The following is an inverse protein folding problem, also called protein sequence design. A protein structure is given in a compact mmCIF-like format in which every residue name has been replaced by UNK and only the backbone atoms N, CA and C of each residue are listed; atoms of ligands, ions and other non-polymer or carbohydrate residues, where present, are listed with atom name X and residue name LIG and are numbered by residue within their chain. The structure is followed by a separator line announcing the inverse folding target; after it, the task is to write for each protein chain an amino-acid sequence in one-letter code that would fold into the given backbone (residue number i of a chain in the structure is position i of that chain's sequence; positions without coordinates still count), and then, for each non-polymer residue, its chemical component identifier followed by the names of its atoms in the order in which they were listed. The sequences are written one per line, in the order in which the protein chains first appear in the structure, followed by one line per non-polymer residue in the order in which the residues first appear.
data_IF_498440381623
#
_entry.id   IF_498440381623
#
_cell.length_a   1.000
_cell.length_b   1.000
_cell.length_c   1.000
_cell.angle_alpha   90.00
_cell.angle_beta   90.00
_cell.angle_gamma   90.00
#
_symmetry.space_group_name_H-M   'P 1'
#
loop_
_entity.id
_entity.type
_entity.pdbx_description
1 polymer ?
#
# COMPACT_ATOMS: atom_id res chain seq x y z
N UNK A 1 -8.46 -4.63 11.39
CA UNK A 1 -7.52 -5.94 11.20
C UNK A 1 -6.49 -5.97 11.52
N UNK A 2 -5.63 -5.13 10.62
CA UNK A 2 -3.91 -5.13 10.67
C UNK A 2 -3.28 -4.59 11.69
N UNK A 3 -3.78 -3.44 12.58
CA UNK A 3 -3.93 -2.95 13.68
C UNK A 3 -4.59 -3.05 15.20
N UNK A 4 -5.83 -2.55 14.82
CA UNK A 4 -6.95 -2.55 16.17
C UNK A 4 -6.99 -4.07 16.81
N UNK A 5 -7.63 -4.66 15.90
CA UNK A 5 -7.88 -6.21 15.95
C UNK A 5 -6.76 -7.14 15.85
N UNK A 6 -5.98 -6.76 15.86
CA UNK A 6 -4.07 -7.35 16.45
C UNK A 6 -3.97 -7.05 17.60
N UNK A 7 -4.15 -6.02 17.53
CA UNK A 7 -3.49 -5.45 19.55
C UNK A 7 -4.65 -6.37 19.97
N UNK A 8 -6.18 -6.28 20.44
CA UNK A 8 -7.19 -7.22 20.90
C UNK A 8 -6.14 -8.24 20.56
N UNK A 9 -6.70 -9.39 20.04
CA UNK A 9 -6.08 -10.22 19.81
C UNK A 9 -4.43 -10.67 20.91
N UNK A 10 -3.18 -9.69 20.62
CA UNK A 10 -2.57 -9.61 21.54
C UNK A 10 -2.84 -10.00 23.06
N UNK A 11 -3.51 -8.63 23.58
CA UNK A 11 -4.20 -8.44 24.33
C UNK A 11 -4.72 -9.51 25.65
N UNK A 12 -5.67 -10.56 24.66
CA UNK A 12 -6.08 -11.85 25.08
C UNK A 12 -4.59 -12.71 24.67
N UNK A 13 -3.97 -13.44 24.36
CA UNK A 13 -3.12 -13.71 24.54
C UNK A 13 -2.20 -13.31 25.28
N UNK A 14 -2.04 -12.21 25.66
CA UNK A 14 -1.01 -11.88 26.92
C UNK A 14 -1.67 -11.90 28.41
N UNK A 15 -2.91 -11.82 28.68
CA UNK A 15 -3.64 -11.73 29.62
C UNK A 15 -3.86 -10.26 30.03
N UNK A 16 -4.44 -10.82 31.78
CA UNK A 16 -4.49 -9.37 32.37
C UNK A 16 -3.06 -8.15 32.87
N UNK A 17 -1.53 -8.66 32.40
CA UNK A 17 -0.65 -8.10 32.46
C UNK A 17 -0.54 -7.03 31.10
N UNK A 18 -1.52 -6.94 30.34
CA UNK A 18 -1.24 -6.19 29.20
C UNK A 18 -2.35 -4.89 29.74
N UNK A 19 -2.57 -4.09 30.91
CA UNK A 19 -3.90 -2.99 31.17
C UNK A 19 -2.64 -1.56 30.38
N UNK A 20 -2.53 -2.16 29.25
CA UNK A 20 -2.32 -0.70 28.13
C UNK A 20 -3.13 0.10 27.79
N UNK A 21 -4.52 -0.63 27.53
CA UNK A 21 -5.43 -0.14 27.13
C UNK A 21 -6.75 -0.46 27.78
N UNK A 22 -7.88 0.46 28.40
CA UNK A 22 -8.94 0.75 28.95
C UNK A 22 -10.06 -0.74 28.94
N UNK A 23 -9.78 -1.67 27.81
CA UNK A 23 -10.56 -2.34 27.28
C UNK A 23 -11.20 -3.73 27.99
N UNK A 24 -11.85 -3.42 28.86
CA UNK A 24 -12.51 -4.09 30.05
C UNK A 24 -12.48 -5.96 29.48
N UNK A 25 -13.24 -5.90 28.16
CA UNK A 25 -13.46 -7.44 27.39
C UNK A 25 -13.15 -7.32 26.11
N UNK A 26 -12.16 -7.34 25.63
CA UNK A 26 -11.33 -7.62 24.13
C UNK A 26 -12.35 -8.38 23.28
N UNK A 27 -12.15 -9.95 24.61
CA UNK A 27 -13.16 -10.97 23.39
C UNK A 27 -14.31 -10.65 23.18
N UNK A 28 -15.06 -9.95 23.58
CA UNK A 28 -16.71 -9.58 23.81
C UNK A 28 -16.35 -8.30 22.16
N UNK A 29 -15.35 -7.16 22.26
CA UNK A 29 -15.63 -6.67 21.52
C UNK A 29 -14.62 -6.91 19.57
N UNK A 30 -14.20 -8.47 20.00
CA UNK A 30 -13.94 -9.09 19.09
C UNK A 30 -15.20 -9.76 18.07
N UNK A 31 -15.82 -10.43 18.81
CA UNK A 31 -17.66 -10.74 18.62
C UNK A 31 -17.86 -9.60 17.88
N UNK A 32 -17.88 -8.89 18.83
CA UNK A 32 -18.97 -7.52 18.11
C UNK A 32 -18.22 -7.06 16.54
N UNK A 33 -17.00 -6.86 16.71
CA UNK A 33 -16.14 -6.86 15.19
C UNK A 33 -17.12 -7.88 14.00
N UNK A 34 -16.71 -8.76 14.64
CA UNK A 34 -16.80 -9.61 13.71
C UNK A 34 -18.25 -9.84 13.04
N UNK A 35 -19.37 -9.57 13.71
CA UNK A 35 -21.15 -9.34 13.98
C UNK A 35 -21.05 -8.25 12.82
N UNK A 36 -20.42 -7.05 13.31
CA UNK A 36 -20.22 -5.64 12.70
C UNK A 36 -19.79 -5.94 11.21
N UNK A 37 -18.70 -6.58 10.83
CA UNK A 37 -18.25 -6.97 9.73
C UNK A 37 -18.91 -7.83 8.72
N UNK A 38 -19.31 -8.98 9.07
CA UNK A 38 -20.24 -9.88 8.60
C UNK A 38 -21.82 -9.22 8.06
N UNK A 39 -22.35 -8.13 8.62
CA UNK A 39 -23.25 -7.19 8.18
C UNK A 39 -22.77 -6.30 7.16
N UNK A 40 -21.81 -5.73 7.12
CA UNK A 40 -21.17 -4.51 6.19
C UNK A 40 -20.73 -5.47 4.90
N UNK A 41 -19.98 -6.71 5.26
CA UNK A 41 -19.95 -7.71 4.11
C UNK A 41 -20.59 -7.79 2.75
N UNK A 42 -21.66 -8.28 3.46
CA UNK A 42 -23.25 -8.36 3.03
C UNK A 42 -23.96 -6.96 2.76
N UNK A 43 -23.87 -5.92 3.15
CA UNK A 43 -23.94 -4.63 2.60
C UNK A 43 -23.38 -4.11 1.11
N UNK A 44 -22.30 -4.93 1.52
CA UNK A 44 -20.95 -4.44 0.27
C UNK A 44 -21.54 -5.49 -0.61
N UNK A 45 -21.30 -6.92 -0.80
CA UNK A 45 -21.73 -7.20 -2.09
C UNK A 45 -23.39 -6.88 -2.70
N UNK A 46 -24.56 -6.63 -1.63
CA UNK A 46 -25.25 -5.81 -2.44
C UNK A 46 -25.36 -4.62 -3.34
N UNK A 47 -24.26 -3.63 -2.34
CA UNK A 47 -24.25 -2.51 -3.37
C UNK A 47 -23.04 -2.60 -4.91
N UNK A 48 -21.66 -3.71 -4.76
CA UNK A 48 -21.11 -4.24 -5.86
C UNK A 48 -21.50 -4.58 -7.15
N UNK A 49 -23.31 -5.68 -6.80
CA UNK A 49 -23.98 -5.90 -7.56
C UNK A 49 -24.72 -5.15 -8.21
N UNK A 50 -25.27 -4.13 -7.82
CA UNK A 50 -25.77 -2.85 -8.33
C UNK A 50 -24.81 -2.41 -8.79
N UNK A 51 -23.66 -1.94 -9.00
CA UNK A 51 -22.51 -0.74 -9.18
C UNK A 51 -22.48 -1.68 -10.29
N UNK A 52 -22.07 -3.17 -10.09
CA UNK A 52 -21.71 -3.99 -11.41
C UNK A 52 -23.21 -3.78 -12.49
N UNK A 53 -24.35 -4.27 -12.13
CA UNK A 53 -25.21 -3.46 -13.10
C UNK A 53 -25.34 -2.56 -14.01
N UNK A 54 -25.04 -1.32 -13.01
CA UNK A 54 -24.88 -0.16 -13.26
C UNK A 54 -23.63 0.39 -14.81
N UNK A 55 -22.91 -0.21 -14.36
CA UNK A 55 -21.35 -0.36 -15.32
C UNK A 55 -22.15 -1.03 -16.58
N UNK A 56 -22.84 -1.92 -16.32
CA UNK A 56 -23.59 -2.92 -17.89
C UNK A 56 -24.21 -1.78 -18.25
N UNK A 57 -25.36 -0.78 -17.72
CA UNK A 57 -26.13 -0.11 -18.69
C UNK A 57 -25.04 1.13 -19.08
N UNK A 58 -24.28 1.57 -18.63
CA UNK A 58 -22.91 2.31 -19.43
C UNK A 58 -22.10 1.39 -20.49
N UNK A 59 -22.50 0.20 -20.54
CA UNK A 59 -21.69 -0.29 -21.58
C UNK A 59 -20.45 -0.75 -21.20
N UNK A 60 -20.07 -0.86 -20.07
CA UNK A 60 -18.97 -1.05 -19.28
C UNK A 60 -19.05 -2.29 -18.38
N UNK A 61 -17.98 -3.47 -18.95
CA UNK A 61 -18.23 -4.97 -18.61
C UNK A 61 -17.01 -5.56 -17.84
N UNK A 62 -17.38 -5.81 -16.85
CA UNK A 62 -16.25 -6.47 -16.08
C UNK A 62 -16.41 -8.02 -16.02
N UNK A 63 -16.06 -8.52 -16.54
CA UNK A 63 -15.63 -10.06 -17.32
C UNK A 63 -14.12 -10.93 -16.94
N UNK A 64 -14.92 -12.42 -16.79
CA UNK A 64 -13.77 -13.36 -15.91
C UNK A 64 -13.14 -13.87 -17.44
N UNK A 65 -12.08 -14.84 -16.87
CA UNK A 65 -11.49 -15.57 -17.98
C UNK A 65 -12.79 -16.52 -18.49
N UNK A 66 -13.67 -17.14 -18.09
CA UNK A 66 -14.71 -17.50 -18.26
C UNK A 66 -15.54 -17.03 -19.39
N UNK A 67 -15.28 -15.65 -20.06
CA UNK A 67 -17.01 -15.10 -20.71
C UNK A 67 -15.58 -14.29 -22.03
N UNK A 68 -14.94 -14.90 -22.55
CA UNK A 68 -13.31 -14.22 -23.51
C UNK A 68 -14.07 -14.36 -24.55
N UNK A 69 -14.72 -13.80 -25.11
CA UNK A 69 -14.52 -14.30 -27.21
C UNK A 69 -13.11 -14.65 -27.55
N UNK A 70 -13.43 -15.00 -28.79
CA UNK A 70 -12.15 -15.47 -29.59
C UNK A 70 -11.19 -14.31 -29.88
N UNK A 71 -11.47 -12.83 -30.33
CA UNK A 71 -10.17 -11.86 -29.78
C UNK A 71 -9.84 -11.58 -28.67
N UNK A 72 -10.44 -11.52 -28.47
CA UNK A 72 -10.48 -11.58 -26.38
C UNK A 72 -9.33 -12.56 -25.90
N UNK A 73 -9.20 -13.75 -26.07
CA UNK A 73 -8.49 -14.70 -25.96
C UNK A 73 -7.25 -14.47 -26.19
N UNK A 74 -7.18 -14.58 -27.75
CA UNK A 74 -5.80 -14.10 -28.58
C UNK A 74 -5.00 -13.16 -27.64
N UNK A 75 -5.83 -12.19 -27.41
CA UNK A 75 -5.21 -10.63 -26.99
C UNK A 75 -4.83 -11.01 -25.70
N UNK A 76 -5.50 -11.88 -24.84
CA UNK A 76 -5.15 -12.18 -23.53
C UNK A 76 -3.95 -13.01 -23.34
N UNK A 77 -4.01 -14.12 -24.81
CA UNK A 77 -2.27 -14.89 -24.61
C UNK A 77 -1.42 -13.95 -24.80
N UNK A 78 -1.35 -12.99 -25.69
CA UNK A 78 -0.72 -12.13 -26.36
C UNK A 78 0.16 -11.34 -25.31
N UNK A 79 -0.97 -10.30 -24.54
CA UNK A 79 -0.72 -9.34 -23.39
C UNK A 79 0.08 -10.50 -22.09
N UNK A 80 -0.36 -11.44 -21.95
CA UNK A 80 0.42 -12.04 -20.76
C UNK A 80 1.77 -12.88 -21.02
N UNK A 81 2.29 -13.17 -22.72
CA UNK A 81 3.40 -13.27 -22.57
C UNK A 81 4.08 -12.16 -22.94
N UNK A 82 3.85 -11.29 -23.44
CA UNK A 82 4.55 -10.19 -23.89
C UNK A 82 4.81 -9.10 -22.64
N UNK A 83 3.97 -8.93 -21.70
CA UNK A 83 4.22 -8.02 -20.41
C UNK A 83 3.62 -8.79 -18.89
N UNK A 84 3.03 -9.78 -19.07
CA UNK A 84 2.89 -10.28 -17.71
C UNK A 84 3.89 -11.53 -16.97
N UNK A 85 4.21 -12.48 -18.02
CA UNK A 85 4.99 -13.26 -17.76
C UNK A 85 6.22 -13.38 -16.47
N UNK A 86 6.98 -12.31 -17.43
CA UNK A 86 8.23 -11.96 -17.10
C UNK A 86 8.31 -11.15 -15.61
N UNK A 87 6.65 -11.28 -14.84
CA UNK A 87 6.63 -10.30 -13.18
C UNK A 87 6.68 -11.74 -12.87
N UNK A 88 5.96 -13.03 -13.36
CA UNK A 88 5.43 -14.36 -12.67
C UNK A 88 6.12 -15.50 -12.62
N UNK A 89 6.54 -15.70 -11.32
CA UNK A 89 7.48 -16.80 -10.74
C UNK A 89 6.23 -17.93 -10.23
N UNK A 90 5.89 -19.24 -10.62
CA UNK A 90 4.72 -19.78 -9.89
C UNK A 90 5.99 -20.31 -8.73
N UNK A 91 5.38 -20.43 -7.43
CA UNK A 91 5.71 -21.07 -6.32
C UNK A 91 5.36 -22.38 -5.84
N UNK A 92 5.80 -23.65 -6.50
CA UNK A 92 5.63 -24.72 -6.05
C UNK A 92 5.52 -25.34 -4.82
N UNK A 93 4.42 -25.16 -3.83
CA UNK A 93 4.01 -25.28 -2.70
C UNK A 93 3.96 -27.00 -2.07
N UNK A 94 4.27 -28.01 -2.92
CA UNK A 94 4.83 -29.40 -2.43
C UNK A 94 6.08 -29.11 -1.65
N UNK A 95 7.12 -28.39 -2.75
CA UNK A 95 8.49 -28.72 -2.57
C UNK A 95 9.60 -28.29 -1.87
N UNK A 96 8.65 -26.91 -1.35
CA UNK A 96 9.49 -26.23 -0.42
C UNK A 96 9.54 -26.93 0.95
N UNK A 97 10.64 -26.78 2.04
CA UNK A 97 10.79 -27.09 2.94
C UNK A 97 9.94 -26.81 4.06
N UNK A 98 9.79 -25.14 3.67
CA UNK A 98 9.00 -24.30 4.72
C UNK A 98 7.71 -23.29 3.62
N UNK A 99 6.87 -23.14 4.24
CA UNK A 99 5.43 -22.42 3.82
C UNK A 99 6.41 -20.74 3.51
N UNK A 100 6.32 -20.43 2.67
CA UNK A 100 6.70 -19.57 1.55
C UNK A 100 6.59 -18.07 2.28
N UNK A 101 7.27 -16.89 2.72
CA UNK A 101 7.02 -15.30 3.25
C UNK A 101 6.22 -14.88 1.97
N UNK A 102 4.86 -14.99 2.00
CA UNK A 102 3.51 -14.03 1.31
C UNK A 102 3.57 -12.56 1.90
N UNK A 103 3.83 -11.79 0.95
CA UNK A 103 3.55 -10.06 0.67
C UNK A 103 2.12 -10.27 1.55
N UNK A 104 1.87 -9.56 2.40
CA UNK A 104 0.65 -9.55 2.99
C UNK A 104 -0.30 -7.91 2.12
N UNK A 105 0.43 -7.40 1.48
CA UNK A 105 -0.16 -6.45 0.72
C UNK A 105 -0.58 -6.97 -0.61
N UNK A 106 -0.14 -8.18 -1.34
CA UNK A 106 -0.61 -8.64 -2.66
C UNK A 106 -1.52 -9.19 -2.54
N UNK A 107 -2.08 -9.99 -3.25
CA UNK A 107 -3.14 -11.11 -3.78
C UNK A 107 -2.40 -12.51 -4.81
N UNK A 108 -2.67 -13.38 -3.85
CA UNK A 108 -2.54 -14.76 -4.97
C UNK A 108 -2.95 -15.55 -5.37
N UNK A 109 -3.16 -16.39 -6.24
CA UNK A 109 -3.57 -17.50 -6.92
C UNK A 109 -3.67 -18.84 -6.38
N UNK A 110 -3.71 -19.57 -5.88
CA UNK A 110 -3.41 -20.71 -5.21
C UNK A 110 -4.14 -21.71 -6.66
N UNK A 111 -3.08 -22.39 -6.82
CA UNK A 111 -3.47 -22.95 -7.95
C UNK A 111 -3.42 -24.38 -7.84
N UNK A 112 -4.10 -25.64 -8.19
CA UNK A 112 -4.44 -26.95 -8.53
C UNK A 112 -4.33 -27.54 -9.69
N UNK A 113 -2.92 -27.80 -10.03
CA UNK A 113 -3.22 -28.39 -11.65
C UNK A 113 -3.19 -30.44 -11.47
N UNK A 114 -4.14 -30.78 -12.19
CA UNK A 114 -4.24 -32.51 -12.36
C UNK A 114 -4.47 -32.99 -13.62
N UNK A 115 -4.61 -34.11 -14.02
CA UNK A 115 -4.98 -34.98 -14.71
C UNK A 115 -6.39 -34.97 -14.72
N UNK A 116 -7.20 -35.29 -16.50
CA UNK A 116 -8.78 -35.70 -16.08
C UNK A 116 -8.50 -37.06 -16.29
N UNK A 117 -7.59 -37.81 -16.73
CA UNK A 117 -7.22 -39.45 -16.57
C UNK A 117 -6.68 -39.93 -14.81
N UNK A 118 -6.16 -39.14 -14.11
CA UNK A 118 -5.43 -39.08 -12.30
C UNK A 118 -3.94 -39.81 -13.36
N UNK A 119 -3.39 -39.66 -14.17
CA UNK A 119 -2.54 -40.43 -14.61
C UNK A 119 -1.02 -39.98 -13.99
N UNK A 120 -0.92 -39.14 -13.65
CA UNK A 120 0.05 -37.90 -12.70
C UNK A 120 -0.82 -37.28 -11.53
N UNK A 121 0.20 -37.28 -10.63
CA UNK A 121 -0.36 -36.57 -8.89
C UNK A 121 -0.51 -35.30 -9.18
N UNK A 122 -1.70 -34.76 -8.11
CA UNK A 122 -1.95 -33.08 -8.41
C UNK A 122 -0.86 -32.72 -7.79
N UNK A 123 -0.28 -31.32 -8.19
CA UNK A 123 0.43 -30.28 -7.96
C UNK A 123 -0.53 -29.02 -7.56
N UNK A 124 0.25 -28.15 -6.22
CA UNK A 124 -0.10 -27.41 -6.35
C UNK A 124 0.92 -26.36 -6.26
N UNK A 125 0.69 -25.01 -6.31
CA UNK A 125 1.65 -24.03 -6.60
C UNK A 125 0.72 -22.81 -6.03
N UNK A 126 1.43 -21.92 -5.94
CA UNK A 126 0.61 -20.29 -5.55
C UNK A 126 1.95 -18.90 -6.69
N UNK A 127 0.92 -18.30 -7.34
CA UNK A 127 1.54 -17.60 -7.85
C UNK A 127 1.10 -16.15 -7.77
N UNK A 128 2.38 -15.19 -7.33
CA UNK A 128 1.60 -13.75 -6.97
C UNK A 128 1.04 -13.09 -8.26
N UNK A 129 0.28 -12.02 -7.96
CA UNK A 129 -0.28 -11.32 -8.90
C UNK A 129 0.19 -9.96 -9.33
N UNK A 130 1.00 -9.21 -9.90
CA UNK A 130 1.98 -8.40 -9.87
C UNK A 130 1.15 -6.89 -10.06
N UNK A 131 0.41 -6.79 -9.39
CA UNK A 131 -0.60 -5.34 -9.28
C UNK A 131 0.47 -3.96 -8.79
N UNK A 132 1.69 -4.32 -8.16
CA UNK A 132 2.73 -3.36 -7.79
C UNK A 132 3.21 -2.98 -9.42
N UNK A 133 3.46 -3.45 -10.18
CA UNK A 133 4.11 -3.83 -11.57
C UNK A 133 3.54 -3.08 -12.69
N UNK A 134 2.25 -3.94 -12.65
CA UNK A 134 1.24 -3.95 -13.55
C UNK A 134 -0.05 -3.65 -13.16
N UNK A 135 -0.61 -2.69 -14.26
CA UNK A 135 -2.64 -2.69 -13.90
C UNK A 135 -3.14 -3.36 -13.91
N UNK A 136 -4.13 -3.76 -12.45
CA UNK A 136 -4.99 -4.84 -12.18
C UNK A 136 -6.01 -4.87 -12.61
N UNK A 137 -6.30 -3.99 -13.64
CA UNK A 137 -7.62 -3.43 -14.57
C UNK A 137 -6.76 -3.82 -16.07
N UNK A 138 -7.34 -4.60 -16.79
CA UNK A 138 -6.63 -4.66 -18.17
C UNK A 138 -8.17 -4.35 -19.15
N UNK A 139 -7.64 -3.15 -20.04
CA UNK A 139 -9.19 -2.83 -21.02
C UNK A 139 -8.91 -3.84 -22.02
N UNK A 140 -9.70 -4.70 -22.35
CA UNK A 140 -9.59 -5.79 -23.37
C UNK A 140 -10.03 -5.18 -24.86
N UNK A 141 -9.99 -5.70 -26.27
CA UNK A 141 -10.42 -5.30 -27.43
C UNK A 141 -11.97 -5.73 -27.21
N UNK A 142 -13.03 -4.54 -27.80
CA UNK A 142 -14.44 -4.18 -27.41
C UNK A 142 -14.78 -3.19 -28.79
N UNK A 143 -16.05 -3.68 -29.02
CA UNK A 143 -16.51 -2.94 -30.08
C UNK A 143 -16.71 -1.23 -29.58
N UNK A 144 -16.86 -0.39 -30.65
CA UNK A 144 -17.03 0.74 -30.77
C UNK A 144 -18.26 0.89 -29.15
N UNK A 145 -17.94 2.13 -28.31
CA UNK A 145 -18.44 2.67 -27.46
C UNK A 145 -18.78 1.47 -26.05
N UNK A 146 -18.29 0.62 -26.48
CA UNK A 146 -18.26 -0.82 -25.52
C UNK A 146 -16.45 -0.68 -24.21
N UNK A 147 -16.77 -0.76 -23.18
CA UNK A 147 -15.34 -1.33 -22.47
C UNK A 147 -15.68 -2.28 -22.24
N UNK A 148 -14.72 -3.61 -22.45
CA UNK A 148 -14.49 -4.51 -21.78
C UNK A 148 -13.75 -4.75 -20.45
N UNK A 149 -13.54 -5.05 -19.44
CA UNK A 149 -12.24 -4.66 -18.70
C UNK A 149 -12.35 -6.53 -17.29
N UNK A 150 -10.76 -6.92 -17.95
CA UNK A 150 -10.54 -8.17 -17.16
C UNK A 150 -9.52 -7.56 -15.58
N UNK A 151 -9.69 -9.05 -14.75
CA UNK A 151 -8.81 -8.54 -14.13
C UNK A 151 -7.67 -9.24 -14.12
N UNK A 152 -6.39 -9.03 -13.58
CA UNK A 152 -5.14 -9.30 -13.72
C UNK A 152 -5.29 -10.95 -13.54
N UNK A 153 -5.70 -10.83 -12.72
CA UNK A 153 -5.84 -12.38 -11.71
C UNK A 153 -6.70 -13.52 -12.51
N UNK A 154 -7.46 -12.81 -13.42
CA UNK A 154 -8.40 -13.81 -14.40
C UNK A 154 -7.36 -13.59 -15.87
N UNK A 155 -6.81 -12.82 -16.17
CA UNK A 155 -5.66 -12.82 -17.11
C UNK A 155 -4.62 -13.99 -16.56
N UNK A 156 -4.08 -14.65 -15.46
CA UNK A 156 -3.16 -14.95 -15.26
C UNK A 156 -3.73 -16.86 -15.41
N UNK A 157 -5.23 -16.89 -14.60
CA UNK A 157 -5.85 -17.70 -14.61
C UNK A 157 -6.28 -18.51 -16.08
N UNK A 158 -6.27 -17.60 -16.99
CA UNK A 158 -6.83 -18.14 -18.55
C UNK A 158 -5.37 -18.56 -19.23
N UNK A 159 -4.17 -17.87 -18.83
CA UNK A 159 -3.07 -18.72 -19.04
C UNK A 159 -2.33 -19.55 -18.47
N UNK A 160 -2.99 -19.68 -17.33
CA UNK A 160 -2.49 -21.11 -16.20
C UNK A 160 -1.98 -22.32 -17.44
N UNK A 161 -2.76 -23.33 -18.55
CA UNK A 161 -1.73 -24.35 -19.82
C UNK A 161 -0.59 -23.59 -20.01
N UNK A 162 -0.44 -22.40 -20.37
CA UNK A 162 0.96 -21.97 -21.06
C UNK A 162 1.77 -21.74 -19.69
N UNK A 163 1.38 -21.28 -18.79
CA UNK A 163 2.40 -21.42 -17.48
C UNK A 163 2.97 -22.37 -16.85
N UNK A 164 2.11 -23.32 -16.40
CA UNK A 164 2.62 -24.48 -16.34
C UNK A 164 2.72 -25.67 -17.26
N UNK A 165 2.82 -25.20 -18.96
CA UNK A 165 2.97 -26.40 -19.78
C UNK A 165 3.61 -27.55 -19.95
N UNK A 166 4.90 -27.41 -19.10
CA UNK A 166 6.10 -27.80 -18.91
C UNK A 166 6.26 -29.37 -17.60
N UNK A 167 4.54 -29.41 -17.21
CA UNK A 167 4.13 -30.11 -16.30
C UNK A 167 3.45 -31.20 -16.90
N UNK A 168 3.31 -31.14 -18.08
CA UNK A 168 2.57 -31.91 -18.54
C UNK A 168 0.73 -32.43 -17.84
N UNK A 169 0.12 -31.76 -17.83
CA UNK A 169 -0.87 -31.25 -16.62
C UNK A 169 -2.24 -30.73 -18.46
N UNK A 170 -3.41 -31.36 -17.99
CA UNK A 170 -4.56 -31.05 -18.56
C UNK A 170 -5.55 -30.40 -17.84
N UNK A 171 -5.53 -30.01 -16.55
CA UNK A 171 -6.91 -29.21 -15.73
C UNK A 171 -6.17 -28.78 -14.58
N UNK A 172 -6.33 -27.16 -14.97
CA UNK A 172 -5.86 -26.65 -14.17
C UNK A 172 -7.32 -25.38 -13.41
N UNK A 173 -7.03 -25.56 -12.16
CA UNK A 173 -7.61 -23.71 -11.43
C UNK A 173 -7.01 -23.21 -10.47
N UNK A 174 -7.45 -21.90 -10.33
CA UNK A 174 -6.59 -21.29 -9.68
C UNK A 174 -7.95 -20.48 -8.50
N UNK A 175 -7.38 -20.08 -7.21
CA UNK A 175 -8.46 -19.68 -6.12
C UNK A 175 -8.01 -18.29 -5.81
N UNK A 176 -8.60 -17.00 -6.04
CA UNK A 176 -7.42 -15.87 -5.02
C UNK A 176 -7.70 -16.50 -3.71
N UNK A 177 -6.25 -16.08 -3.23
CA UNK A 177 -5.89 -16.09 -1.87
C UNK A 177 -5.52 -14.78 -0.95
N UNK A 178 -5.65 -14.27 0.04
CA UNK A 178 -4.82 -13.39 0.75
C UNK A 178 -4.76 -13.81 2.01
N UNK A 179 -3.25 -14.00 2.36
CA UNK A 179 -2.50 -14.02 3.58
C UNK A 179 -2.27 -12.75 4.24
N UNK A 180 -3.00 -12.53 5.66
CA UNK A 180 -2.33 -11.11 5.99
C UNK A 180 -1.41 -11.71 7.57
N UNK A 181 -0.46 -11.02 7.82
CA UNK A 181 0.01 -11.59 8.88
C UNK A 181 0.26 -9.82 9.85
N UNK A 182 0.10 -10.13 11.46
CA UNK A 182 0.62 -9.32 12.43
C UNK A 182 1.67 -8.01 11.55
N UNK A 183 0.77 -6.31 12.10
CA UNK A 183 2.01 -5.64 11.16
C UNK A 183 2.82 -5.25 12.14
N UNK A 184 2.46 -5.23 13.72
CA UNK A 184 3.43 -4.73 14.52
C UNK A 184 4.51 -5.04 14.36
N UNK A 185 5.70 -4.16 14.58
CA UNK A 185 7.38 -4.49 14.85
C UNK A 185 7.33 -4.56 16.25
N UNK A 186 7.79 -6.06 16.98
CA UNK A 186 8.44 -6.33 18.32
C UNK A 186 9.77 -5.33 18.13
N UNK A 187 9.42 -4.23 18.86
CA UNK A 187 10.93 -3.16 19.21
C UNK A 187 11.16 -3.56 20.67
N UNK A 188 12.63 -4.43 20.80
CA UNK A 188 13.53 -4.95 21.77
C UNK A 188 13.37 -3.87 22.20
N UNK A 189 13.07 -3.86 23.90
CA UNK A 189 13.19 -2.68 25.36
C UNK A 189 14.72 -2.94 25.56
N UNK A 190 15.93 -3.62 24.48
CA UNK A 190 17.13 -3.40 25.02
C UNK A 190 17.52 -2.25 24.94
N UNK A 191 18.75 -1.40 26.07
CA UNK A 191 18.81 -0.11 26.32
C UNK A 191 20.25 -0.43 25.73
N UNK A 192 20.70 -1.21 25.39
CA UNK A 192 21.94 -1.63 24.05
C UNK A 192 22.55 -1.03 22.71
N UNK A 193 21.05 -0.78 22.46
CA UNK A 193 20.84 -1.08 20.52
C UNK A 193 20.64 0.48 20.62
N UNK A 194 20.68 0.62 19.47
CA UNK A 194 20.35 2.06 18.44
C UNK A 194 18.55 2.13 17.92
N UNK A 195 17.58 3.37 18.18
CA UNK A 195 16.58 2.64 17.62
C UNK A 195 16.37 2.37 15.96
N UNK A 196 17.27 2.63 15.54
CA UNK A 196 17.72 2.14 14.18
C UNK A 196 17.85 0.81 14.25
N UNK A 197 18.35 0.15 15.03
CA UNK A 197 19.00 -1.50 14.71
C UNK A 197 18.05 -2.22 15.10
N UNK A 198 16.78 -1.53 16.22
CA UNK A 198 15.59 -1.86 16.31
C UNK A 198 14.36 -2.12 15.99
N UNK A 199 14.60 -0.90 14.69
CA UNK A 199 12.96 -1.06 13.81
C UNK A 199 14.17 -1.83 12.80
N UNK A 200 15.25 -2.33 12.24
CA UNK A 200 15.57 -2.97 10.98
C UNK A 200 15.06 -4.23 11.82
N UNK A 201 15.69 -4.39 12.85
CA UNK A 201 15.36 -6.00 13.25
C UNK A 201 13.87 -6.23 13.59
N UNK A 202 13.34 -5.46 14.13
CA UNK A 202 11.86 -5.33 13.89
C UNK A 202 11.00 -5.69 12.65
N UNK A 203 11.58 -4.71 11.57
CA UNK A 203 10.86 -5.36 10.20
C UNK A 203 11.24 -6.31 9.63
N UNK A 204 12.64 -6.71 10.18
CA UNK A 204 13.10 -8.39 9.64
C UNK A 204 12.11 -9.37 10.05
N UNK A 205 11.49 -9.20 11.67
CA UNK A 205 10.85 -9.76 12.01
C UNK A 205 9.14 -9.92 11.87
N UNK A 206 9.01 -8.82 11.54
CA UNK A 206 7.86 -8.48 11.16
C UNK A 206 7.61 -9.10 9.39
N UNK A 207 8.32 -8.96 8.84
CA UNK A 207 8.43 -10.10 7.67
C UNK A 207 8.02 -11.80 7.74
N UNK A 208 8.57 -12.47 9.27
CA UNK A 208 8.49 -13.62 9.77
C UNK A 208 7.50 -13.77 10.73
N UNK A 209 6.54 -12.68 10.57
CA UNK A 209 5.23 -12.73 11.91
C UNK A 209 4.15 -13.69 11.28
N UNK A 210 4.27 -14.00 12.76
CA UNK A 210 2.68 -15.40 12.56
C UNK A 210 1.94 -14.76 11.36
N UNK A 211 1.10 -15.68 10.76
CA UNK A 211 -0.26 -15.21 10.04
C UNK A 211 -1.41 -15.28 10.60
N UNK A 212 -1.72 -14.05 10.51
CA UNK A 212 -3.01 -14.05 11.21
C UNK A 212 -4.28 -13.98 10.45
N UNK A 213 -4.31 -13.98 9.40
CA UNK A 213 -5.99 -14.61 8.53
C UNK A 213 -5.55 -14.98 7.03
N UNK A 214 -6.58 -16.07 6.43
CA UNK A 214 -6.36 -16.07 5.37
C UNK A 214 -7.90 -15.97 5.08
N UNK A 215 -7.73 -15.18 3.98
CA UNK A 215 -8.90 -14.74 2.83
C UNK A 215 -9.04 -15.70 1.59
N UNK A 216 -9.83 -16.51 1.27
CA UNK A 216 -9.89 -17.14 0.18
C UNK A 216 -11.00 -16.98 -0.86
N UNK A 217 -10.87 -17.85 -2.04
CA UNK A 217 -12.17 -17.80 -2.91
C UNK A 217 -13.11 -19.34 -2.36
N UNK A 218 -14.20 -18.96 -2.19
CA UNK A 218 -14.93 -20.21 -1.71
C UNK A 218 -15.43 -21.42 -2.21
N UNK A 219 -14.87 -21.43 -3.73
CA UNK A 219 -15.42 -22.12 -4.64
C UNK A 219 -13.22 -23.43 -4.92
N UNK A 220 -12.33 -22.74 -3.79
CA UNK A 220 -10.99 -23.43 -3.83
C UNK A 220 -11.31 -24.91 -3.72
N UNK A 221 -10.10 -25.57 -3.83
CA UNK A 221 -9.60 -27.16 -4.12
C UNK A 221 -9.84 -27.31 -2.60
N UNK A 222 -10.41 -28.38 -2.18
CA UNK A 222 -10.19 -28.15 -0.05
C UNK A 222 -8.70 -29.15 0.16
N UNK A 223 -8.44 -30.11 -1.04
CA UNK A 223 -7.00 -30.26 -0.54
C UNK A 223 -6.01 -29.03 -0.39
N UNK A 224 -6.08 -28.36 -1.49
CA UNK A 224 -5.27 -27.15 -1.39
C UNK A 224 -5.41 -26.38 0.10
N UNK A 225 -7.23 -25.77 0.39
CA UNK A 225 -7.32 -25.32 1.04
C UNK A 225 -6.44 -25.61 2.33
N UNK A 226 -6.59 -27.23 2.76
CA UNK A 226 -6.35 -27.91 3.69
C UNK A 226 -5.01 -27.47 4.21
N UNK A 227 -4.02 -28.34 3.35
CA UNK A 227 -2.83 -27.71 2.55
C UNK A 227 -2.19 -25.91 2.87
N UNK A 228 -3.03 -24.86 2.75
CA UNK A 228 -2.87 -23.11 3.24
C UNK A 228 -2.93 -23.18 4.54
N UNK A 229 -4.00 -24.52 5.61
CA UNK A 229 -4.24 -23.76 6.63
C UNK A 229 -3.33 -24.65 7.58
N UNK A 230 -2.50 -25.86 7.22
CA UNK A 230 -2.03 -26.59 7.96
C UNK A 230 -0.49 -26.07 8.02
N UNK A 231 -0.04 -25.79 6.96
CA UNK A 231 1.24 -25.49 7.14
C UNK A 231 1.80 -24.25 7.48
N UNK A 232 1.18 -23.48 7.28
CA UNK A 232 1.29 -21.90 8.07
C UNK A 232 1.13 -21.89 9.36
N UNK A 233 0.68 -22.99 10.36
CA UNK A 233 0.01 -23.30 11.24
C UNK A 233 -1.03 -22.48 11.96
N UNK A 234 -2.14 -22.60 10.93
CA UNK A 234 -3.21 -21.44 10.92
C UNK A 234 -4.48 -22.30 11.90
N UNK A 235 -4.30 -21.79 13.49
CA UNK A 235 -4.98 -23.01 14.13
C UNK A 235 -6.51 -22.38 14.93
N UNK A 236 -6.85 -21.46 14.09
CA UNK A 236 -8.29 -20.67 14.73
C UNK A 236 -8.91 -20.55 13.22
N UNK A 237 -10.14 -21.22 13.74
CA UNK A 237 -11.41 -20.57 12.81
C UNK A 237 -11.20 -19.07 12.30
N UNK A 238 -11.48 -18.36 13.27
CA UNK A 238 -11.76 -16.96 13.05
C UNK A 238 -10.49 -16.78 12.19
N UNK A 239 -10.07 -17.00 11.62
CA UNK A 239 -8.57 -16.53 10.84
C UNK A 239 -9.09 -17.09 9.45
N UNK A 240 -9.86 -17.81 9.29
CA UNK A 240 -9.79 -18.29 7.99
C UNK A 240 -11.38 -18.21 7.30
N UNK A 241 -11.42 -17.64 6.21
CA UNK A 241 -12.72 -16.55 5.96
C UNK A 241 -12.99 -16.49 4.77
N UNK A 242 -13.80 -17.43 3.82
CA UNK A 242 -14.63 -17.89 2.96
C UNK A 242 -14.90 -16.14 2.15
N UNK A 243 -14.86 -15.89 1.00
CA UNK A 243 -14.61 -14.87 0.21
C UNK A 243 -15.65 -15.26 -1.20
N UNK A 244 -15.87 -14.09 -2.00
CA UNK A 244 -15.62 -14.32 -3.11
C UNK A 244 -14.67 -14.29 -4.06
N UNK A 245 -14.79 -14.57 -5.04
CA UNK A 245 -13.73 -14.31 -6.52
C UNK A 245 -12.73 -13.38 -6.52
N UNK A 246 -13.18 -12.34 -6.40
CA UNK A 246 -12.52 -11.25 -6.35
C UNK A 246 -12.42 -10.70 -4.63
N UNK A 247 -10.74 -10.70 -4.77
CA UNK A 247 -10.16 -9.92 -3.47
C UNK A 247 -9.43 -8.44 -3.62
N UNK A 248 -9.20 -7.99 -2.45
CA UNK A 248 -8.90 -6.51 -2.36
C UNK A 248 -9.42 -5.70 -2.89
N UNK A 249 -10.33 -5.35 -2.76
CA UNK A 249 -11.41 -4.28 -3.53
C UNK A 249 -10.77 -2.91 -3.24
N UNK A 250 -9.59 -2.54 -2.50
CA UNK A 250 -9.08 -1.45 -2.67
C UNK A 250 -8.42 -0.90 -3.69
N UNK A 251 -7.94 -2.08 -4.70
CA UNK A 251 -7.56 -1.38 -5.59
C UNK A 251 -8.43 -0.61 -6.86
N UNK A 252 -9.58 -0.69 -6.48
CA UNK A 252 -10.82 -0.20 -6.98
C UNK A 252 -10.84 1.53 -6.84
N UNK A 253 -9.80 1.60 -5.99
CA UNK A 253 -9.65 3.24 -5.91
C UNK A 253 -9.12 3.34 -7.42
N UNK A 254 -8.19 2.65 -8.26
CA UNK A 254 -7.41 3.03 -9.28
C UNK A 254 -8.56 2.37 -10.69
N UNK A 255 -9.54 2.09 -10.14
CA UNK A 255 -10.33 2.03 -11.33
C UNK A 255 -10.15 2.81 -13.01
N UNK A 256 -10.14 1.98 -14.15
CA UNK A 256 -9.61 2.69 -14.97
C UNK A 256 -10.55 4.21 -15.28
N UNK A 257 -10.52 5.13 -15.17
CA UNK A 257 -11.58 6.46 -15.48
C UNK A 257 -11.26 6.43 -16.65
N UNK A 258 -10.97 6.16 -17.97
CA UNK A 258 -10.73 6.27 -19.18
C UNK A 258 -11.75 5.83 -19.75
N UNK A 259 -12.46 4.57 -18.98
CA UNK A 259 -13.69 3.51 -19.61
C UNK A 259 -14.87 4.75 -19.16
N UNK A 260 -15.09 5.87 -18.30
CA UNK A 260 -16.27 6.34 -18.16
C UNK A 260 -16.62 7.16 -18.96
N UNK A 261 -17.47 7.72 -20.13
CA UNK A 261 -18.15 8.94 -20.08
C UNK A 261 -17.86 10.53 -19.92
N UNK A 262 -18.47 10.36 -18.47
CA UNK A 262 -18.43 10.89 -17.59
C UNK A 262 -17.39 11.57 -16.63
N UNK A 263 -15.89 12.09 -16.84
CA UNK A 263 -14.89 12.41 -16.14
C UNK A 263 -15.24 12.93 -14.98
N UNK A 264 -14.20 12.85 -13.81
CA UNK A 264 -14.82 13.91 -12.11
C UNK A 264 -14.66 14.86 -12.80
N UNK A 265 -15.63 15.90 -11.98
CA UNK A 265 -15.49 16.90 -11.71
C UNK A 265 -14.61 17.41 -10.80
N UNK A 266 -13.66 16.93 -10.23
CA UNK A 266 -13.20 17.09 -9.27
C UNK A 266 -11.86 18.44 -9.85
N UNK A 267 -12.19 19.66 -9.46
CA UNK A 267 -11.79 20.94 -9.47
C UNK A 267 -10.23 20.40 -8.65
N UNK A 268 -9.17 21.04 -9.74
CA UNK A 268 -7.73 20.99 -9.89
C UNK A 268 -7.38 22.18 -8.59
N UNK A 269 -6.48 22.02 -7.60
CA UNK A 269 -6.23 22.87 -6.81
C UNK A 269 -5.49 24.26 -7.26
N UNK A 270 -5.82 25.54 -6.62
CA UNK A 270 -5.73 26.80 -6.95
C UNK A 270 -5.13 27.38 -6.24
N UNK A 271 -4.06 28.16 -6.99
CA UNK A 271 -3.25 29.29 -6.41
C UNK A 271 -4.12 30.01 -5.35
N UNK A 272 -3.23 30.42 -3.85
CA UNK A 272 -3.93 31.47 -3.17
C UNK A 272 -4.13 32.92 -4.23
N UNK A 273 -4.94 33.76 -3.93
CA UNK A 273 -5.16 35.02 -4.42
C UNK A 273 -3.95 35.57 -4.18
N UNK A 274 -2.90 35.90 -2.86
CA UNK A 274 -2.23 36.44 -2.61
C UNK A 274 -1.09 36.27 -3.00
N UNK A 275 -0.67 34.95 -3.63
CA UNK A 275 0.49 34.30 -4.36
C UNK A 275 0.21 34.04 -5.77
N UNK A 276 -0.99 34.37 -6.66
CA UNK A 276 -0.90 34.00 -8.13
C UNK A 276 -0.50 35.15 -9.02
N UNK A 277 -0.31 36.29 -8.70
CA UNK A 277 0.85 37.41 -9.32
C UNK A 277 1.90 37.70 -8.41
N UNK A 278 2.28 36.98 -7.45
CA UNK A 278 3.55 37.47 -6.75
C UNK A 278 5.12 36.85 -7.28
N UNK A 279 5.92 36.90 -7.73
CA UNK A 279 7.33 36.72 -8.03
C UNK A 279 7.96 35.83 -7.20
N UNK A 280 7.32 35.94 -5.61
CA UNK A 280 8.49 35.85 -4.73
C UNK A 280 6.80 35.28 -3.76
N UNK A 281 6.81 33.71 -3.08
CA UNK A 281 6.10 33.34 -2.34
C UNK A 281 6.70 34.18 -0.27
N UNK A 282 8.17 33.87 -0.42
CA UNK A 282 8.98 34.26 0.54
C UNK A 282 8.20 35.91 0.87
N UNK A 283 8.35 36.70 -0.41
CA UNK A 283 8.11 38.30 0.41
C UNK A 283 6.40 38.21 0.55
N UNK A 284 5.55 37.81 0.39
CA UNK A 284 4.57 37.71 0.48
C UNK A 284 4.20 37.03 2.14
N UNK A 285 4.62 36.00 2.70
CA UNK A 285 4.78 35.71 3.66
C UNK A 285 5.76 36.62 4.97
N UNK A 286 6.41 37.38 4.38
CA UNK A 286 7.50 38.30 5.18
C UNK A 286 6.59 39.17 5.18
N UNK A 287 5.83 39.71 4.20
CA UNK A 287 4.39 40.94 4.61
C UNK A 287 3.07 40.54 5.11
N UNK A 288 2.40 39.36 5.44
CA UNK A 288 1.61 39.33 5.69
C UNK A 288 1.56 37.54 6.04
N UNK A 289 0.49 37.08 7.14
CA UNK A 289 0.18 35.76 7.39
C UNK A 289 -0.64 35.01 6.54
N UNK A 290 -0.48 33.94 5.67
CA UNK A 290 -1.00 33.12 4.79
C UNK A 290 -1.73 32.10 5.27
N UNK A 291 -3.15 31.94 4.70
CA UNK A 291 -3.30 30.45 5.04
C UNK A 291 -4.10 29.40 4.04
N UNK A 292 -3.63 28.13 3.61
CA UNK A 292 -3.88 27.51 2.44
C UNK A 292 -4.42 26.71 3.18
N UNK A 293 -5.58 25.99 2.32
CA UNK A 293 -6.68 25.75 2.89
C UNK A 293 -6.58 24.09 1.61
N UNK A 294 -5.93 23.01 2.43
CA UNK A 294 -5.82 21.72 1.41
C UNK A 294 -7.25 21.11 1.19
N UNK A 295 -7.51 20.25 -0.02
CA UNK A 295 -6.85 19.58 -1.02
C UNK A 295 -7.56 21.28 -2.32
N UNK A 296 -8.11 22.35 -1.25
CA UNK A 296 -8.35 23.70 -2.36
C UNK A 296 -7.47 24.57 -3.08
N UNK A 297 -6.24 24.66 -1.80
CA UNK A 297 -5.00 25.34 -2.30
C UNK A 297 -4.14 24.57 -2.76
N UNK A 298 -2.95 25.17 -3.98
CA UNK A 298 -2.30 24.24 -4.28
C UNK A 298 -0.77 24.14 -3.47
N UNK A 299 -0.71 23.07 -3.08
CA UNK A 299 0.46 22.77 -2.45
C UNK A 299 2.15 23.16 -3.01
N UNK A 300 1.98 23.62 -4.31
CA UNK A 300 3.70 23.85 -4.75
C UNK A 300 3.74 25.21 -4.54
N UNK A 301 2.58 26.25 -3.58
CA UNK A 301 3.46 27.48 -2.90
C UNK A 301 4.01 26.77 -1.70
N UNK A 302 3.76 25.64 -1.40
CA UNK A 302 4.82 25.41 0.02
C UNK A 302 6.25 24.85 -0.22
N UNK A 303 5.78 24.53 -1.60
CA UNK A 303 7.33 23.85 -2.04
C UNK A 303 8.41 25.04 -2.89
N UNK A 304 7.57 26.13 -2.90
CA UNK A 304 8.29 27.39 -3.64
C UNK A 304 8.43 28.02 -3.02
N UNK A 305 8.11 28.30 -1.48
CA UNK A 305 8.89 28.87 -0.07
C UNK A 305 9.81 28.32 0.48
N UNK A 306 10.26 27.05 0.09
CA UNK A 306 11.47 25.73 0.68
C UNK A 306 12.75 26.31 -0.43
N UNK A 307 12.04 26.28 -1.91
CA UNK A 307 12.70 26.68 -2.96
C UNK A 307 13.44 28.02 -2.93
N UNK A 308 13.31 29.21 -2.69
CA UNK A 308 13.10 30.54 -2.72
C UNK A 308 13.96 30.22 -1.66
N UNK A 309 13.87 30.13 -0.13
CA UNK A 309 14.54 29.90 0.81
C UNK A 309 15.98 29.08 0.77
N UNK A 310 15.72 27.84 0.24
CA UNK A 310 17.18 27.21 -0.42
C UNK A 310 18.42 28.33 -1.16
N UNK A 311 17.82 29.01 -1.89
CA UNK A 311 18.73 29.75 -3.20
C UNK A 311 18.93 31.30 -2.39
N UNK A 312 18.19 31.52 -1.37
CA UNK A 312 18.73 32.93 -1.14
C UNK A 312 19.40 33.38 -0.37
N UNK A 313 20.39 33.84 -0.30
CA UNK A 313 22.08 34.31 0.45
C UNK A 313 21.91 34.66 1.45
N UNK A 314 20.87 35.36 1.95
CA UNK A 314 20.50 35.44 3.30
C UNK A 314 19.77 34.81 4.06
N UNK A 315 19.52 33.69 3.66
CA UNK A 315 19.01 32.69 4.21
C UNK A 315 19.83 31.86 4.88
N UNK A 316 20.33 31.72 6.38
CA UNK A 316 21.01 30.71 6.97
C UNK A 316 20.48 29.46 7.67
N UNK A 317 19.86 29.21 8.01
CA UNK A 317 19.50 27.86 8.58
C UNK A 317 17.63 27.56 8.20
N UNK A 318 17.62 26.00 7.65
CA UNK A 318 16.11 25.96 7.93
C UNK A 318 15.93 24.54 8.46
N UNK A 319 14.46 24.48 9.51
CA UNK A 319 14.50 23.63 10.34
C UNK A 319 13.13 23.18 9.56
N UNK A 320 13.23 21.79 9.71
CA UNK A 320 11.73 21.25 9.23
C UNK A 320 11.36 19.83 9.97
N UNK A 321 9.94 19.38 10.17
CA UNK A 321 9.90 18.43 10.07
C UNK A 321 9.09 17.49 9.67
N UNK A 322 9.49 16.48 9.25
CA UNK A 322 9.35 15.63 8.16
C UNK A 322 9.00 14.33 8.45
N UNK A 323 7.55 13.96 8.26
CA UNK A 323 6.61 12.65 9.30
C UNK A 323 6.39 11.56 8.06
N UNK A 324 6.18 11.97 6.43
CA UNK A 324 5.38 10.90 5.55
C UNK A 324 6.04 11.46 4.64
N UNK A 325 7.60 10.58 3.41
CA UNK A 325 7.90 11.63 2.51
C UNK A 325 7.26 11.10 1.04
N UNK A 326 6.85 11.29 0.05
CA UNK A 326 6.11 10.84 -0.88
C UNK A 326 7.62 10.25 -1.51
N UNK A 327 7.73 9.32 -2.49
CA UNK A 327 8.60 8.95 -3.05
C UNK A 327 9.01 9.92 -4.21
N UNK A 328 10.61 10.42 -4.62
CA UNK A 328 10.80 11.07 -5.27
C UNK A 328 10.27 12.65 -5.01
N UNK A 329 10.59 13.03 -3.58
CA UNK A 329 10.02 14.22 -2.63
C UNK A 329 10.85 15.61 -2.97
N UNK A 330 9.60 16.41 -3.42
CA UNK A 330 10.72 17.41 -4.13
C UNK A 330 11.04 18.31 -3.10
N UNK A 331 10.59 18.22 -1.72
CA UNK A 331 10.80 18.86 -0.42
C UNK A 331 12.38 18.10 -0.33
N UNK A 332 12.70 17.43 -0.08
CA UNK A 332 13.76 16.90 -0.11
C UNK A 332 14.91 17.18 -1.17
N UNK A 333 14.74 17.52 -2.29
CA UNK A 333 15.47 18.29 -3.09
C UNK A 333 15.65 19.34 -2.67
N UNK A 334 14.72 19.83 -2.38
CA UNK A 334 14.67 21.24 -1.87
C UNK A 334 15.88 21.66 -0.77
N UNK A 335 15.64 20.83 0.16
CA UNK A 335 16.46 20.75 1.52
C UNK A 335 18.11 20.10 1.26
N UNK A 336 18.14 19.50 0.20
CA UNK A 336 19.79 18.94 -0.51
C UNK A 336 19.85 20.17 -0.63
N UNK A 337 19.55 20.93 -2.28
CA UNK A 337 19.99 21.86 -2.19
C UNK A 337 20.10 23.28 -1.67
N UNK A 338 19.61 23.56 -0.32
CA UNK A 338 19.97 24.63 0.28
C UNK A 338 21.42 24.07 1.28
N UNK A 339 21.34 22.65 1.23
CA UNK A 339 23.02 22.32 1.93
C UNK A 339 23.76 22.79 0.93
N UNK A 340 23.91 22.38 -0.18
CA UNK A 340 24.61 22.59 -0.96
C UNK A 340 25.01 24.27 -1.25
N UNK A 341 23.92 24.56 -0.86
CA UNK A 341 24.04 26.43 -1.21
C UNK A 341 24.64 26.73 0.13
N UNK A 342 25.56 25.97 1.14
CA UNK A 342 25.52 26.61 2.29
C UNK A 342 24.98 26.94 3.40
N UNK A 343 23.85 26.48 3.59
CA UNK A 343 22.56 26.74 4.50
C UNK A 343 22.78 25.54 5.42
N UNK A 344 22.36 25.99 6.78
CA UNK A 344 22.59 25.02 7.86
C UNK A 344 21.12 24.23 7.58
N UNK A 345 20.63 23.13 7.83
CA UNK A 345 19.24 22.27 7.45
C UNK A 345 19.62 21.00 8.64
N UNK A 346 18.17 21.41 9.44
CA UNK A 346 17.82 20.30 9.89
C UNK A 346 16.58 19.92 9.70
N UNK A 347 16.31 18.50 9.71
CA UNK A 347 15.04 17.43 9.55
C UNK A 347 14.90 16.64 10.36
N UNK A 348 13.97 16.59 11.35
CA UNK A 348 13.54 16.04 12.14
C UNK A 348 12.34 14.89 11.70
N UNK A 349 12.77 13.77 11.21
CA UNK A 349 12.13 12.55 11.07
C UNK A 349 11.36 11.70 12.50
N UNK A 350 10.66 10.96 11.53
CA UNK A 350 9.55 10.51 12.82
C UNK A 350 9.53 9.13 11.93
N UNK A 351 10.77 8.24 12.37
CA UNK A 351 10.67 6.67 11.61
C UNK A 351 9.83 5.76 12.64
N UNK A 352 8.70 6.18 13.60
CA UNK A 352 7.64 5.51 14.24
C UNK A 352 6.59 5.23 13.23
N UNK A 353 6.94 6.13 11.94
CA UNK A 353 5.47 5.96 11.19
C UNK A 353 4.93 4.80 10.82
N UNK A 354 3.58 4.58 11.24
CA UNK A 354 3.54 3.30 10.83
C UNK A 354 3.25 3.09 9.58
N UNK A 355 4.04 2.19 8.48
CA UNK A 355 4.44 0.99 7.52
C UNK A 355 5.19 2.14 6.70
N UNK A 356 5.46 2.94 6.99
CA UNK A 356 7.01 3.91 6.35
C UNK A 356 8.14 3.46 7.14
N UNK A 357 8.29 2.74 7.82
CA UNK A 357 9.50 2.90 8.59
C UNK A 357 10.67 2.53 7.65
N UNK A 358 10.78 1.85 6.89
CA UNK A 358 11.38 1.42 6.12
C UNK A 358 11.53 2.72 4.87
N UNK A 359 11.32 3.27 4.65
CA UNK A 359 11.09 4.71 3.45
C UNK A 359 11.60 5.59 4.56
N UNK A 360 11.46 5.86 5.39
CA UNK A 360 11.99 6.99 5.98
C UNK A 360 13.34 6.15 7.06
N UNK A 361 13.75 5.43 6.89
CA UNK A 361 14.77 4.64 6.87
C UNK A 361 15.49 5.32 5.65
N UNK A 362 15.02 5.15 4.17
CA UNK A 362 16.52 5.08 3.30
C UNK A 362 16.14 7.02 3.22
N UNK A 363 15.04 7.60 3.61
CA UNK A 363 14.91 8.68 3.52
C UNK A 363 16.16 9.55 4.19
N UNK A 364 16.81 9.03 5.34
CA UNK A 364 17.05 9.21 6.59
C UNK A 364 18.73 9.63 6.17
N UNK A 365 19.03 7.93 5.35
CA UNK A 365 20.59 7.70 4.74
C UNK A 365 20.60 9.03 3.73
N UNK A 366 20.22 9.13 2.48
CA UNK A 366 19.79 9.90 1.96
C UNK A 366 20.33 11.60 2.01
N UNK A 367 19.56 12.09 3.01
CA UNK A 367 19.18 13.03 3.66
C UNK A 367 20.89 13.11 4.71
N UNK A 368 21.46 12.61 5.06
CA UNK A 368 22.79 12.88 6.15
C UNK A 368 23.68 12.74 5.32
N UNK A 369 23.57 12.08 3.94
CA UNK A 369 24.65 11.89 2.82
C UNK A 369 24.89 13.18 2.03
N UNK A 370 23.60 13.74 1.95
CA UNK A 370 23.42 15.10 1.26
C UNK A 370 24.07 16.56 2.34
N UNK A 371 24.43 16.13 3.49
CA UNK A 371 25.09 16.99 4.72
C UNK A 371 23.85 17.59 5.44
N UNK A 372 22.77 17.07 5.54
CA UNK A 372 21.41 18.17 6.24
C UNK A 372 21.76 17.22 7.73
N UNK A 373 21.53 17.91 8.80
CA UNK A 373 21.64 17.28 9.98
C UNK A 373 19.97 16.39 10.07
N UNK A 374 19.59 15.12 10.19
CA UNK A 374 18.86 14.15 10.66
C UNK A 374 18.86 14.11 11.88
N UNK A 375 17.42 14.55 12.88
CA UNK A 375 17.50 14.15 13.78
C UNK A 375 16.13 13.60 13.64
N UNK A 376 15.81 12.11 14.71
CA UNK A 376 15.24 11.11 14.90
C UNK A 376 14.60 11.42 16.29
N UNK A 377 13.13 11.49 16.27
CA UNK A 377 12.20 11.77 17.53
C UNK A 377 12.62 11.27 18.66
N UNK A 378 12.08 11.99 20.03
CA UNK A 378 12.70 11.98 20.85
C UNK A 378 12.36 10.62 21.45
N UNK A 379 12.83 9.31 22.26
CA UNK A 379 12.22 8.51 22.95
C UNK A 379 10.57 9.06 23.75
N UNK A 380 10.06 7.07 23.35
CA UNK A 380 8.32 7.40 24.17
C UNK A 380 7.52 9.07 23.55
N UNK A 381 8.28 9.83 22.98
CA UNK A 381 7.06 10.72 22.56
C UNK A 381 6.83 10.92 20.99
N UNK A 382 6.16 11.15 20.49
CA UNK A 382 5.82 10.60 18.96
C UNK A 382 5.85 12.45 18.27
N UNK A 383 6.52 12.82 17.36
CA UNK A 383 6.09 14.67 16.80
C UNK A 383 5.47 14.25 15.57
N UNK A 384 4.32 14.99 15.88
CA UNK A 384 2.53 14.87 15.00
C UNK A 384 2.43 16.24 14.33
N UNK A 385 3.54 17.24 14.81
CA UNK A 385 3.52 18.78 14.19
C UNK A 385 3.99 18.51 12.82
N UNK A 386 3.72 19.75 11.78
CA UNK A 386 4.19 20.05 10.92
C UNK A 386 4.32 21.40 10.86
N UNK A 387 5.99 21.50 11.28
CA UNK A 387 6.31 22.51 11.21
C UNK A 387 7.85 23.16 10.52
N UNK A 388 8.19 23.92 9.58
CA UNK A 388 8.93 24.71 9.05
C UNK A 388 9.54 25.85 9.70
N UNK A 389 10.81 26.30 9.76
CA UNK A 389 11.03 27.31 10.55
C UNK A 389 12.32 27.91 9.83
N UNK A 390 12.53 28.72 9.06
CA UNK A 390 13.36 29.52 8.31
C UNK A 390 14.07 30.34 9.11
N UNK A 391 14.92 30.57 8.74
CA UNK A 391 16.23 32.24 9.54
C UNK A 391 16.60 32.82 8.65
N UNK A 392 16.39 34.10 8.39
CA UNK A 392 17.27 34.85 7.44
C UNK A 392 17.97 35.87 8.51
N UNK A 393 18.75 36.65 7.86
CA UNK A 393 19.58 37.86 8.19
C UNK A 393 20.03 38.51 7.47
N UNK A 394 19.89 39.97 7.60
CA UNK A 394 20.25 40.76 6.61
C UNK A 394 20.69 41.81 7.48
N UNK A 395 21.96 42.81 7.09
CA UNK A 395 22.17 43.85 8.02
C UNK A 395 22.15 43.37 9.45
N UNK A 396 22.34 42.20 10.31
CA UNK A 396 22.21 42.07 11.33
C UNK A 396 21.24 41.90 12.26
N UNK A 397 19.97 42.00 11.35
CA UNK A 397 18.75 41.82 11.71
C UNK A 397 18.43 40.69 11.64
N UNK A 398 17.55 39.36 12.27
CA UNK A 398 17.32 38.23 12.17
C UNK A 398 15.76 37.78 12.46
N UNK A 399 15.41 37.82 10.80
CA UNK A 399 14.11 37.12 10.38
C UNK A 399 13.67 35.89 10.76
N UNK A 400 12.57 35.41 11.28
CA UNK A 400 12.16 34.13 10.79
C UNK A 400 10.75 34.05 10.41
N UNK A 401 11.13 32.91 9.76
CA UNK A 401 9.51 33.15 8.78
C UNK A 401 9.18 31.33 8.10
N UNK A 402 7.71 30.59 7.83
CA UNK A 402 7.57 29.87 7.90
C UNK A 402 6.46 29.22 7.83
N UNK A 403 6.34 27.85 8.31
CA UNK A 403 4.82 27.12 7.85
C UNK A 403 4.57 26.04 9.60
N UNK A 404 3.10 26.55 9.96
CA UNK A 404 2.51 25.22 10.65
C UNK A 404 1.50 24.37 10.01
N UNK A 405 1.46 23.19 10.02
CA UNK A 405 0.23 22.66 9.59
C UNK A 405 -0.25 21.28 10.54
#
# INVERSE_FOLDING_TARGET
FRVRVAALKRMIALGNKAKMHLEQKPENILEEIQEKVLVQQQAFDRIWKDISREMNKESIFLVDDRKLNATQQKFVIQYFNEEVRSYIVPLMIESIQGFPVLNDKSIYLACCLSNSDKSIPKKYALVSVPTRSLSRFVILPSKANEHTIILLEDVIRFCLPNLFSFFGHDRFSAHTIKLTRDAEIDIDNDLSTTIIQKIEKGLKNRKKGKPVRLVYDKEIDQGLLLYLIKRPGLSHKDNIIAGGRIHNFKDFINFPEAVFKQKSNRKKPFTHPFLQHSNSVTNVVLEKDVMLHFPYHSFNSVIDLLREAAIDPYVVSIKVTCYRLAPRSKIINALTNAVRNGKQVTVMLELKARFDEEANLEWKTELEEAGVKALLGVPDMKVHAKICLIKKRVDNVTTHYGFVS
#
